data_IF_870014389734
#
_entry.id   IF_870014389734
#
_cell.length_a   1.000
_cell.length_b   1.000
_cell.length_c   1.000
_cell.angle_alpha   90.00
_cell.angle_beta   90.00
_cell.angle_gamma   90.00
#
_symmetry.space_group_name_H-M   'P 1'
#
loop_
_entity.id
_entity.type
_entity.pdbx_description
1 polymer ?
#
# COMPACT_ATOMS: atom_id res chain seq x y z
N UNK A 1 -56.90 12.97 -55.97
CA UNK A 1 -55.02 12.72 -55.72
C UNK A 1 -54.58 12.07 -55.19
N UNK A 2 -53.35 11.49 -55.52
CA UNK A 2 -52.50 10.70 -54.08
C UNK A 2 -52.84 8.68 -54.55
N UNK A 3 -52.27 8.27 -55.37
CA UNK A 3 -51.18 7.53 -55.73
C UNK A 3 -51.11 6.00 -55.07
N UNK A 4 -52.14 5.03 -56.04
CA UNK A 4 -51.76 3.95 -55.29
C UNK A 4 -51.16 3.11 -56.61
N UNK A 5 -50.06 2.58 -56.33
CA UNK A 5 -49.30 0.96 -56.34
C UNK A 5 -49.17 0.26 -57.45
N UNK A 6 -48.04 0.02 -57.85
CA UNK A 6 -47.03 -1.14 -58.48
C UNK A 6 -46.21 -0.55 -58.40
N UNK A 7 -44.95 -1.28 -58.16
CA UNK A 7 -44.82 -3.05 -58.90
C UNK A 7 -42.79 -3.06 -58.41
N UNK A 8 -42.80 -4.21 -57.45
CA UNK A 8 -41.25 -5.09 -57.93
C UNK A 8 -40.73 -5.47 -56.41
N UNK A 9 -40.58 -6.49 -56.28
CA UNK A 9 -40.00 -7.81 -55.19
C UNK A 9 -38.26 -7.87 -55.52
N UNK A 10 -38.01 -8.09 -54.27
CA UNK A 10 -36.55 -9.12 -54.13
C UNK A 10 -36.09 -9.41 -52.99
N UNK A 11 -36.17 -10.70 -52.31
CA UNK A 11 -35.52 -11.20 -51.38
C UNK A 11 -34.47 -11.22 -50.89
N UNK A 12 -33.18 -10.72 -49.78
CA UNK A 12 -32.46 -11.14 -49.60
C UNK A 12 -32.35 -11.43 -48.21
N UNK A 13 -31.80 -12.42 -47.88
CA UNK A 13 -32.15 -13.02 -46.29
C UNK A 13 -30.37 -13.08 -45.97
N UNK A 14 -29.73 -12.24 -45.26
CA UNK A 14 -28.76 -12.30 -44.46
C UNK A 14 -28.86 -12.82 -43.40
N UNK A 15 -28.68 -14.10 -42.77
CA UNK A 15 -27.97 -14.47 -41.71
C UNK A 15 -26.49 -14.69 -41.36
N UNK A 16 -26.48 -13.71 -41.12
CA UNK A 16 -24.94 -13.81 -40.92
C UNK A 16 -24.36 -14.89 -39.72
N UNK A 17 -24.29 -16.06 -39.63
CA UNK A 17 -23.92 -16.97 -38.17
C UNK A 17 -22.98 -16.10 -37.60
N UNK A 18 -23.35 -16.31 -36.01
CA UNK A 18 -22.29 -15.93 -34.94
C UNK A 18 -20.82 -16.07 -34.70
N UNK A 19 -20.34 -15.31 -34.02
CA UNK A 19 -19.39 -14.89 -33.10
C UNK A 19 -19.57 -15.34 -32.27
N UNK A 20 -19.18 -16.78 -31.67
CA UNK A 20 -18.79 -17.70 -30.42
C UNK A 20 -17.15 -17.13 -30.66
N UNK A 21 -17.11 -16.46 -28.86
CA UNK A 21 -15.90 -16.37 -28.62
C UNK A 21 -15.62 -14.73 -27.93
N UNK A 22 -15.39 -15.02 -26.47
CA UNK A 22 -15.14 -15.93 -25.89
C UNK A 22 -15.45 -16.36 -24.43
N UNK A 23 -15.61 -17.42 -24.45
CA UNK A 23 -15.80 -18.34 -22.85
C UNK A 23 -14.62 -18.18 -22.10
N UNK A 24 -14.33 -17.52 -21.35
CA UNK A 24 -13.37 -17.65 -20.29
C UNK A 24 -13.43 -16.61 -18.85
N UNK A 25 -13.40 -16.91 -17.88
CA UNK A 25 -13.83 -18.34 -17.25
C UNK A 25 -14.80 -18.33 -16.04
N UNK A 26 -15.15 -19.13 -15.44
CA UNK A 26 -15.39 -19.71 -14.17
C UNK A 26 -13.85 -19.31 -13.27
N UNK A 27 -13.78 -17.71 -13.12
CA UNK A 27 -12.52 -17.45 -12.23
C UNK A 27 -12.50 -16.94 -11.01
N UNK A 28 -12.45 -17.98 -9.90
CA UNK A 28 -12.72 -17.20 -8.77
C UNK A 28 -11.11 -17.00 -8.25
N UNK A 29 -11.36 -15.65 -7.69
CA UNK A 29 -9.79 -15.50 -6.74
C UNK A 29 -9.61 -15.87 -5.75
N UNK A 30 -9.35 -16.90 -5.30
CA UNK A 30 -8.90 -17.37 -3.60
C UNK A 30 -7.71 -16.99 -3.13
N UNK A 31 -7.43 -15.74 -2.37
CA UNK A 31 -6.28 -15.38 -1.59
C UNK A 31 -6.62 -15.56 -0.06
N UNK A 32 -5.49 -16.31 -0.02
CA UNK A 32 -4.98 -16.77 1.32
C UNK A 32 -3.63 -15.95 2.12
N UNK A 33 -3.86 -15.23 2.92
CA UNK A 33 -2.58 -14.32 3.55
C UNK A 33 -2.88 -14.54 4.61
N UNK A 34 -1.36 -15.36 5.19
CA UNK A 34 -1.50 -15.06 6.48
C UNK A 34 0.00 -15.57 6.84
N UNK A 35 0.13 -15.53 7.88
CA UNK A 35 1.70 -15.86 8.34
C UNK A 35 2.30 -17.56 9.35
N UNK A 36 2.60 -17.94 9.45
CA UNK A 36 3.10 -19.17 10.39
C UNK A 36 4.19 -18.40 11.19
N UNK A 37 4.00 -18.24 12.56
CA UNK A 37 4.96 -18.37 13.69
C UNK A 37 5.12 -19.69 14.59
N UNK A 38 6.82 -19.14 15.15
CA UNK A 38 6.70 -19.95 16.28
C UNK A 38 5.70 -19.62 17.86
N UNK A 39 5.44 -18.28 17.38
CA UNK A 39 4.48 -17.70 18.33
C UNK A 39 3.05 -17.29 18.37
N UNK A 40 2.25 -17.12 18.98
CA UNK A 40 1.05 -16.68 18.82
C UNK A 40 0.43 -15.43 19.58
N UNK A 41 1.58 -14.31 19.00
CA UNK A 41 1.37 -12.86 19.45
C UNK A 41 -0.51 -13.07 18.18
N UNK A 42 -1.15 -12.21 19.29
CA UNK A 42 -2.05 -11.42 18.18
C UNK A 42 -1.96 -10.10 17.84
N UNK A 43 -1.38 -9.78 16.44
CA UNK A 43 -1.55 -8.60 15.97
C UNK A 43 -2.66 -7.69 15.69
N UNK A 44 -2.57 -6.37 16.13
CA UNK A 44 -4.13 -5.32 15.89
C UNK A 44 -3.44 -3.95 15.51
N UNK A 45 -4.64 -3.56 14.86
CA UNK A 45 -4.48 -2.24 14.63
C UNK A 45 -5.07 -1.28 16.20
N UNK A 46 -4.68 0.02 15.95
CA UNK A 46 -5.29 1.13 16.54
C UNK A 46 -6.56 0.59 16.79
N UNK A 47 -7.82 0.03 15.70
CA UNK A 47 -8.89 0.75 16.00
C UNK A 47 -8.77 -1.12 16.32
N UNK A 48 -8.15 -1.79 16.99
CA UNK A 48 -9.12 -3.34 17.55
C UNK A 48 -9.00 -4.41 16.57
N UNK A 49 -8.67 -4.27 15.11
CA UNK A 49 -9.04 -5.11 14.15
C UNK A 49 -7.71 -6.17 14.40
N UNK A 50 -8.21 -7.11 14.37
CA UNK A 50 -7.23 -8.44 14.35
C UNK A 50 -5.84 -7.90 12.46
N UNK A 51 -4.99 -7.89 12.61
CA UNK A 51 -3.92 -7.35 11.49
C UNK A 51 -3.04 -8.02 10.73
N UNK A 52 -3.72 -9.09 9.85
CA UNK A 52 -2.50 -9.64 9.15
C UNK A 52 -2.64 -8.57 8.04
N UNK A 53 -3.58 -8.18 7.80
CA UNK A 53 -3.70 -7.11 6.65
C UNK A 53 -4.08 -5.67 7.20
N UNK A 54 -3.08 -4.50 6.87
CA UNK A 54 -4.16 -2.91 7.39
C UNK A 54 -3.92 -2.30 6.02
N UNK A 55 -4.63 -1.48 6.48
CA UNK A 55 -5.02 -0.47 4.95
C UNK A 55 -5.06 1.12 5.56
N UNK A 56 -3.79 1.41 5.42
CA UNK A 56 -3.90 2.95 5.56
C UNK A 56 -4.23 3.58 4.49
N UNK A 57 -5.37 4.60 4.99
CA UNK A 57 -5.40 5.85 4.01
C UNK A 57 -5.72 7.35 4.11
N UNK A 58 -4.39 6.95 3.46
CA UNK A 58 -3.61 8.35 3.11
C UNK A 58 -4.38 10.01 2.56
N UNK A 59 -4.28 10.86 3.39
CA UNK A 59 -5.38 12.09 3.23
C UNK A 59 -4.37 12.22 1.53
N UNK A 60 -5.62 13.26 1.12
CA UNK A 60 -5.17 13.95 -0.46
C UNK A 60 -4.48 15.35 -0.03
N UNK A 61 -2.87 15.39 -0.82
CA UNK A 61 -2.19 16.79 -0.05
C UNK A 61 -2.43 17.06 -1.50
N UNK A 62 -1.59 18.75 -2.30
CA UNK A 62 -1.40 19.07 -3.34
C UNK A 62 -0.03 18.83 -3.88
N UNK A 63 0.24 18.67 -5.07
CA UNK A 63 1.60 18.39 -5.46
C UNK A 63 2.64 19.20 -5.03
N UNK A 64 2.23 20.64 -4.90
CA UNK A 64 3.20 21.68 -4.26
C UNK A 64 3.62 21.25 -3.02
N UNK A 65 2.62 21.22 -2.41
CA UNK A 65 3.51 20.79 -0.77
C UNK A 65 4.37 19.60 -0.46
N UNK A 66 3.87 18.46 -1.36
CA UNK A 66 5.52 17.23 -1.65
C UNK A 66 6.31 17.75 -2.46
N UNK A 67 6.11 18.46 -3.66
CA UNK A 67 7.50 19.49 -4.32
C UNK A 67 8.52 19.90 -3.06
N UNK A 68 7.98 20.89 -1.84
CA UNK A 68 8.99 21.55 -1.43
C UNK A 68 9.42 20.69 0.10
N UNK A 69 8.92 19.49 0.05
CA UNK A 69 8.93 18.83 1.37
C UNK A 69 9.85 18.20 1.39
N UNK A 70 10.64 17.37 2.68
CA UNK A 70 11.98 16.39 2.32
C UNK A 70 11.28 15.37 3.74
N UNK A 71 12.30 14.44 3.80
CA UNK A 71 12.62 13.50 4.50
C UNK A 71 12.71 13.85 5.64
N UNK A 72 14.09 14.49 5.69
CA UNK A 72 13.82 14.79 6.89
C UNK A 72 13.05 15.60 8.19
N UNK A 73 12.39 16.36 6.73
CA UNK A 73 11.44 17.07 7.56
C UNK A 73 10.12 16.33 7.87
N UNK A 74 10.16 14.80 7.53
CA UNK A 74 9.31 14.08 8.17
C UNK A 74 7.49 14.02 7.12
N UNK A 75 8.36 14.82 5.78
CA UNK A 75 6.93 14.76 4.77
C UNK A 75 6.09 15.76 4.60
N UNK A 76 4.84 15.16 4.15
CA UNK A 76 2.69 15.80 4.30
C UNK A 76 2.16 14.90 4.69
N UNK A 77 1.40 15.26 4.65
CA UNK A 77 -0.27 14.75 4.97
C UNK A 77 0.03 13.21 5.51
N UNK A 78 0.79 13.30 6.81
CA UNK A 78 1.18 12.22 7.78
C UNK A 78 -0.10 11.74 7.94
N UNK A 79 0.28 10.65 7.87
CA UNK A 79 -1.28 9.02 9.09
C UNK A 79 -0.52 8.43 10.04
N UNK A 80 -1.07 8.70 10.65
CA UNK A 80 -0.54 7.85 12.06
C UNK A 80 -0.83 6.07 12.30
N UNK A 81 -0.31 5.62 12.22
CA UNK A 81 -0.72 4.07 12.59
C UNK A 81 -0.19 3.18 13.81
N UNK A 82 -0.47 2.28 14.23
CA UNK A 82 0.17 1.60 15.72
C UNK A 82 -0.04 -0.14 15.02
N UNK A 83 1.00 -0.36 15.13
CA UNK A 83 0.86 -1.90 15.56
C UNK A 83 0.77 -2.63 16.57
N UNK A 84 -0.08 -3.15 17.40
CA UNK A 84 -0.26 -3.63 19.07
C UNK A 84 -0.41 -5.39 19.28
N UNK A 85 1.03 -6.02 19.53
CA UNK A 85 1.19 -6.64 19.65
C UNK A 85 -0.23 -7.01 21.30
N UNK A 86 -1.01 -8.47 21.07
CA UNK A 86 -1.93 -8.25 22.46
C UNK A 86 -1.08 -10.86 22.63
N UNK A 87 -1.63 -10.62 23.91
CA UNK A 87 -1.53 -12.35 23.72
C UNK A 87 -0.79 -13.06 23.68
N UNK A 88 0.63 -12.42 23.39
CA UNK A 88 2.07 -12.97 23.85
C UNK A 88 2.08 -13.89 24.55
N UNK A 89 2.82 -14.88 24.61
CA UNK A 89 3.26 -16.06 25.36
C UNK A 89 4.36 -15.07 26.78
N UNK A 90 4.27 -15.57 27.66
CA UNK A 90 5.09 -15.35 29.13
C UNK A 90 6.40 -15.01 28.71
N UNK A 91 6.74 -16.24 27.43
CA UNK A 91 8.80 -16.68 27.16
C UNK A 91 8.88 -15.45 26.60
N UNK A 92 7.19 -14.93 25.85
CA UNK A 92 8.43 -13.70 24.96
C UNK A 92 8.38 -12.15 25.88
N UNK A 93 9.81 -11.59 25.59
CA UNK A 93 10.13 -10.25 26.74
C UNK A 93 10.12 -9.28 26.10
N UNK A 94 10.35 -9.35 24.38
CA UNK A 94 10.68 -8.39 23.31
C UNK A 94 10.40 -8.35 21.93
N UNK A 95 10.02 -7.50 21.32
CA UNK A 95 9.63 -7.54 19.82
C UNK A 95 10.47 -6.49 19.31
N UNK A 96 10.70 -7.05 17.90
CA UNK A 96 11.02 -6.15 16.73
C UNK A 96 10.15 -5.75 15.85
N UNK A 97 10.19 -4.92 15.30
CA UNK A 97 9.50 -5.15 13.43
C UNK A 97 10.54 -4.61 12.33
N UNK A 98 10.77 -5.12 11.41
CA UNK A 98 11.00 -4.62 9.95
C UNK A 98 9.95 -5.03 8.90
N UNK A 99 10.43 -3.63 7.88
CA UNK A 99 9.60 -3.27 7.14
C UNK A 99 10.74 -3.78 5.64
N UNK A 100 9.56 -4.52 4.30
CA UNK A 100 10.12 -4.58 3.44
C UNK A 100 9.07 -4.51 2.47
N UNK A 101 9.50 -4.50 0.84
CA UNK A 101 8.56 -4.57 0.23
C UNK A 101 9.27 -5.54 -1.41
N UNK A 102 8.93 -6.12 -1.92
CA UNK A 102 9.81 -6.61 -3.30
C UNK A 102 9.25 -5.78 -3.99
N UNK A 103 8.25 -5.35 -4.43
CA UNK A 103 7.93 -4.46 -5.76
C UNK A 103 7.78 -2.95 -5.82
N UNK A 104 7.95 -2.42 -4.30
CA UNK A 104 7.63 -1.15 -4.19
C UNK A 104 8.77 -0.06 -3.96
N UNK A 105 9.70 -1.13 -2.82
CA UNK A 105 10.81 -0.23 -2.43
C UNK A 105 11.95 0.33 -3.01
N UNK A 106 12.22 1.69 -3.16
CA UNK A 106 13.17 1.97 -3.41
C UNK A 106 14.20 2.22 -2.15
N UNK A 107 15.49 1.54 -2.38
CA UNK A 107 16.32 1.23 -1.17
C UNK A 107 17.49 2.12 -0.98
N UNK A 108 17.25 3.22 -2.06
CA UNK A 108 18.49 4.50 -1.96
C UNK A 108 18.05 5.39 -1.10
N UNK A 109 16.42 5.29 -0.96
CA UNK A 109 16.09 6.38 -0.10
C UNK A 109 15.22 5.79 1.37
N UNK A 110 14.97 4.17 0.96
CA UNK A 110 14.49 3.74 1.80
C UNK A 110 12.91 4.02 2.54
N UNK A 111 12.07 4.21 1.22
CA UNK A 111 10.98 4.71 0.71
C UNK A 111 9.57 3.81 -0.16
N UNK A 112 8.78 3.97 -0.79
CA UNK A 112 7.54 3.02 -1.11
C UNK A 112 7.34 4.07 -2.21
N UNK A 113 7.85 3.33 -3.31
CA UNK A 113 7.01 3.71 -5.10
C UNK A 113 5.64 3.43 -5.02
N UNK A 114 4.55 4.63 -5.62
CA UNK A 114 3.15 3.99 -6.25
C UNK A 114 3.75 3.20 -7.43
N UNK A 115 2.48 2.24 -7.23
CA UNK A 115 2.30 1.16 -8.02
C UNK A 115 2.23 2.04 -9.86
N UNK A 116 3.17 1.71 -10.56
CA UNK A 116 3.00 2.63 -11.73
C UNK A 116 1.94 2.01 -12.57
N UNK A 117 1.62 0.35 -12.35
CA UNK A 117 0.37 0.10 -13.33
C UNK A 117 -0.87 0.12 -13.10
N UNK A 118 -1.25 1.09 -11.76
CA UNK A 118 -2.30 2.01 -11.86
C UNK A 118 -2.68 3.23 -12.47
N UNK A 119 -3.64 2.69 -13.25
CA UNK A 119 -4.26 4.15 -14.09
C UNK A 119 -4.04 5.25 -13.36
N UNK A 120 -3.33 6.13 -13.84
CA UNK A 120 -3.58 7.62 -13.44
C UNK A 120 -2.50 7.41 -12.25
N UNK A 121 -1.45 6.32 -11.90
CA UNK A 121 -0.23 6.36 -10.58
C UNK A 121 0.02 8.24 -10.83
N UNK A 122 0.44 8.76 -9.15
CA UNK A 122 1.43 10.02 -9.07
C UNK A 122 2.69 9.80 -9.83
N UNK A 123 3.50 10.59 -9.96
CA UNK A 123 4.77 10.48 -10.23
C UNK A 123 5.78 10.98 -9.59
N UNK A 124 6.94 10.68 -9.21
CA UNK A 124 8.04 11.92 -8.91
C UNK A 124 7.48 11.92 -7.10
N UNK A 125 7.23 11.20 -6.76
CA UNK A 125 6.19 11.24 -5.08
C UNK A 125 6.73 9.61 -4.72
N UNK A 126 6.99 9.42 -3.20
CA UNK A 126 6.88 8.20 -2.39
C UNK A 126 6.17 8.36 -1.05
N UNK A 127 6.34 7.16 -0.57
CA UNK A 127 5.81 7.05 0.59
C UNK A 127 6.62 6.56 1.77
N UNK A 128 7.04 7.57 2.81
CA UNK A 128 8.11 7.22 3.59
C UNK A 128 7.54 7.22 4.87
N UNK A 129 7.66 5.88 5.33
CA UNK A 129 7.60 5.08 6.96
C UNK A 129 8.71 6.02 7.96
N UNK A 130 8.17 6.69 9.23
CA UNK A 130 8.29 6.94 10.16
C UNK A 130 7.95 6.50 11.55
N UNK A 131 9.27 6.52 12.34
CA UNK A 131 9.31 6.28 13.66
C UNK A 131 8.15 7.40 14.22
N UNK A 132 7.16 6.70 15.12
CA UNK A 132 6.20 7.79 15.75
C UNK A 132 6.51 7.68 17.65
N UNK A 133 7.34 7.45 17.93
CA UNK A 133 7.28 7.58 19.54
C UNK A 133 7.85 8.65 20.25
N UNK A 134 8.43 9.02 21.20
CA UNK A 134 8.52 10.11 22.04
C UNK A 134 9.58 10.64 22.07
N UNK A 135 10.22 9.35 21.92
CA UNK A 135 12.23 9.21 21.65
C UNK A 135 12.73 9.08 20.18
N UNK A 136 12.17 8.58 19.11
CA UNK A 136 12.22 7.99 17.90
C UNK A 136 11.14 8.96 17.22
N UNK A 137 12.05 9.66 16.51
CA UNK A 137 10.85 10.07 15.09
C UNK A 137 11.44 9.48 13.42
N UNK A 138 12.51 9.14 13.77
CA UNK A 138 13.64 8.98 12.62
C UNK A 138 12.50 8.18 11.22
N UNK A 139 13.15 8.29 10.02
CA UNK A 139 12.56 7.38 8.80
C UNK A 139 12.94 6.05 9.16
N UNK A 140 12.20 4.87 8.99
CA UNK A 140 12.04 3.44 8.57
C UNK A 140 12.72 3.21 7.23
N UNK A 141 13.73 2.33 7.05
CA UNK A 141 14.45 2.51 5.97
C UNK A 141 14.01 1.03 5.26
N UNK A 142 12.69 0.98 4.34
CA UNK A 142 12.30 0.14 3.83
C UNK A 142 13.76 -1.05 2.92
N UNK A 143 13.35 -2.22 3.49
CA UNK A 143 14.46 -3.10 2.77
C UNK A 143 15.86 -2.86 3.51
N UNK A 144 16.15 -2.23 4.58
CA UNK A 144 17.56 -2.28 4.79
C UNK A 144 17.32 -3.19 5.85
N UNK A 145 18.85 -4.33 5.90
CA UNK A 145 18.61 -5.51 6.57
C UNK A 145 19.35 -4.93 8.40
N UNK A 146 19.76 -3.78 8.25
CA UNK A 146 20.43 -3.47 9.31
C UNK A 146 19.63 -1.99 10.08
N UNK A 147 18.55 -1.78 9.62
CA UNK A 147 17.63 -0.91 10.35
C UNK A 147 16.85 -1.46 11.32
N UNK A 148 16.65 -1.15 12.18
CA UNK A 148 15.60 -1.79 13.03
C UNK A 148 14.87 -0.84 13.82
N UNK A 149 13.60 -0.50 12.92
CA UNK A 149 12.90 0.52 12.90
C UNK A 149 12.59 0.83 14.36
N UNK A 150 11.56 -0.02 15.39
CA UNK A 150 11.43 -0.18 16.37
C UNK A 150 11.64 -1.23 17.00
N UNK A 151 12.04 -1.80 18.49
CA UNK A 151 11.91 -2.84 19.35
C UNK A 151 10.92 -2.44 20.80
N UNK A 152 10.07 -3.02 21.16
CA UNK A 152 9.48 -2.78 22.31
C UNK A 152 10.31 -3.89 23.19
N UNK A 153 9.67 -3.76 24.78
CA UNK A 153 9.90 -4.75 25.81
C UNK A 153 8.13 -5.25 25.95
N UNK A 154 7.66 -6.70 26.31
CA UNK A 154 6.45 -6.75 26.41
C UNK A 154 6.03 -6.93 27.50
N UNK A 155 4.97 -5.80 28.26
CA UNK A 155 4.30 -6.35 29.18
C UNK A 155 3.39 -6.92 29.45
N UNK A 156 3.06 -7.74 30.36
CA UNK A 156 1.91 -8.74 30.33
C UNK A 156 1.18 -9.12 29.14
N UNK A 157 2.35 -9.63 28.11
CA UNK A 157 1.99 -10.10 27.01
C UNK A 157 1.65 -9.09 26.09
N UNK A 158 1.87 -7.80 25.92
CA UNK A 158 1.29 -6.62 25.08
C UNK A 158 2.64 -5.99 24.95
N UNK A 159 2.49 -5.15 23.80
CA UNK A 159 3.21 -4.00 23.25
C UNK A 159 2.75 -3.55 21.75
N UNK A 160 3.42 -2.01 21.67
CA UNK A 160 2.78 -1.39 20.76
C UNK A 160 3.87 -0.48 20.09
N UNK A 161 3.77 -0.95 18.68
CA UNK A 161 4.79 -0.08 17.56
C UNK A 161 4.40 1.44 17.09
N UNK A 162 4.27 2.04 17.04
CA UNK A 162 4.30 3.60 16.77
C UNK A 162 4.66 4.10 15.96
N UNK A 163 4.19 4.24 14.35
CA UNK A 163 4.29 4.67 13.14
C UNK A 163 3.63 6.03 12.78
N UNK A 164 3.95 6.64 11.59
CA UNK A 164 3.69 7.37 10.73
C UNK A 164 3.85 7.20 9.03
N UNK A 165 3.21 7.38 8.30
CA UNK A 165 3.45 7.55 6.87
C UNK A 165 3.52 8.48 6.49
N UNK A 166 4.06 9.37 5.10
CA UNK A 166 3.86 10.24 4.86
C UNK A 166 3.97 10.61 3.28
N UNK A 167 4.19 11.25 2.60
CA UNK A 167 4.18 11.81 1.20
C UNK A 167 5.49 12.63 1.37
N UNK A 168 6.58 11.95 0.48
CA UNK A 168 8.07 12.69 0.24
C UNK A 168 8.07 13.02 -1.56
N UNK A 169 9.43 13.73 -1.92
CA UNK A 169 9.36 13.83 -3.54
C UNK A 169 10.76 12.64 -3.37
N UNK A 170 10.00 11.82 -4.57
CA UNK A 170 10.60 10.15 -4.45
C UNK A 170 12.43 10.29 -4.79
N UNK A 171 13.42 9.26 -5.36
CA UNK A 171 14.62 9.60 -5.69
C UNK A 171 14.68 10.21 -6.60
N UNK A 172 13.44 10.48 -7.93
CA UNK A 172 13.63 10.64 -9.30
C UNK A 172 13.21 11.97 -8.71
N UNK A 173 12.60 12.51 -7.84
CA UNK A 173 12.12 13.88 -7.85
C UNK A 173 13.64 15.16 -8.31
N UNK A 174 13.26 16.33 -9.22
CA UNK A 174 14.00 17.19 -8.91
C UNK A 174 13.41 18.76 -9.37
N UNK A 175 14.15 19.45 -9.74
CA UNK A 175 13.70 20.70 -9.54
C UNK A 175 12.87 21.09 -11.18
N UNK A 176 13.35 20.27 -11.99
CA UNK A 176 12.89 20.07 -13.40
C UNK A 176 11.98 18.43 -13.48
N UNK A 177 11.94 18.22 -12.86
CA UNK A 177 11.07 16.63 -12.52
C UNK A 177 10.29 16.90 -11.44
N UNK A 178 9.58 17.50 -11.18
CA UNK A 178 8.76 17.81 -10.33
C UNK A 178 7.43 16.88 -9.91
N UNK A 179 6.59 16.96 -8.85
CA UNK A 179 5.54 16.03 -8.61
C UNK A 179 4.53 15.68 -9.25
N UNK A 180 4.05 14.99 -9.84
CA UNK A 180 2.82 14.89 -10.81
C UNK A 180 1.95 14.31 -9.90
N UNK A 181 0.19 14.99 -10.16
CA UNK A 181 -0.66 14.52 -9.50
C UNK A 181 -1.15 13.38 -9.76
N UNK A 182 -1.33 11.87 -9.00
CA UNK A 182 -2.48 11.08 -9.58
C UNK A 182 -2.72 10.05 -7.86
N UNK A 183 -2.50 9.09 -8.19
CA UNK A 183 -3.05 8.25 -7.42
C UNK A 183 -1.54 7.18 -6.71
N UNK A 184 -1.41 7.50 -5.48
CA UNK A 184 -0.78 6.61 -4.75
C UNK A 184 -1.34 5.09 -4.31
N UNK A 185 -0.78 4.08 -4.52
CA UNK A 185 -1.13 3.00 -4.25
C UNK A 185 0.30 2.04 -3.95
N UNK A 186 0.76 1.66 -3.41
CA UNK A 186 1.96 1.00 -2.51
C UNK A 186 1.50 0.09 -1.49
N UNK A 187 2.50 -0.74 -0.88
CA UNK A 187 2.31 -2.01 0.07
C UNK A 187 3.40 -2.23 0.21
N UNK A 188 3.62 -2.20 1.75
CA UNK A 188 4.73 -2.99 2.33
C UNK A 188 4.34 -3.83 3.13
N UNK A 189 5.41 -4.80 3.28
CA UNK A 189 5.60 -6.44 4.44
C UNK A 189 5.83 -5.46 5.66
N UNK A 190 5.26 -5.87 6.87
CA UNK A 190 6.00 -6.20 8.10
C UNK A 190 6.18 -7.63 8.48
N UNK A 191 7.27 -7.21 9.28
CA UNK A 191 7.60 -8.58 9.95
C UNK A 191 8.48 -8.95 11.19
N UNK A 192 7.35 -9.67 12.23
CA UNK A 192 7.49 -9.46 13.34
C UNK A 192 8.50 -10.36 13.77
N UNK A 193 9.57 -10.08 14.72
CA UNK A 193 10.27 -10.86 15.27
C UNK A 193 10.35 -10.98 16.70
N UNK A 194 10.22 -12.27 17.45
CA UNK A 194 10.09 -12.18 18.61
C UNK A 194 11.21 -13.11 19.49
N UNK A 195 11.21 -12.50 20.93
CA UNK A 195 12.90 -12.48 21.77
C UNK A 195 12.04 -12.99 23.45
#
# INVERSE_FOLDING_TARGET
MKKIKTLFPLSVFCLAFGSLSAQAADLGLITFDGAVSDTTCEITTNNGIAANNVTISMPVVTKAAVDVTTRAAGGVGAKEFELMLNDCAESVKKASVSFSSQQFAELSSGTLKPDATVSGSAQNVSVALYNNTATNVSQVLIGDPTDVAQSVALVEGRGVFAYKAAYVPSADWSATNSVQSGKVNTNVTFTMNYE
#
